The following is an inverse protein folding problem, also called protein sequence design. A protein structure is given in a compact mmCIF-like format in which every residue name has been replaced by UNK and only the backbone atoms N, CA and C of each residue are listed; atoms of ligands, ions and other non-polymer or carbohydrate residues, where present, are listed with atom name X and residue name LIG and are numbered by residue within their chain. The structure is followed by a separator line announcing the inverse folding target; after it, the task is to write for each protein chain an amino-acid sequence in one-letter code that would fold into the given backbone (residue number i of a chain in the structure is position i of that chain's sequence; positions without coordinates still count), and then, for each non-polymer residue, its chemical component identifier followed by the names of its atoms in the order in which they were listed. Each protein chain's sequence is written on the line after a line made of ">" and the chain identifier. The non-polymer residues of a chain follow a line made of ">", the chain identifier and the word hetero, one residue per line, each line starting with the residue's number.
data_IF_438790696488
#
_entry.id   IF_438790696488
#
_cell.length_a   1.000
_cell.length_b   1.000
_cell.length_c   1.000
_cell.angle_alpha   90.00
_cell.angle_beta   90.00
_cell.angle_gamma   90.00
#
_symmetry.space_group_name_H-M   'P 1'
#
loop_
_entity.id
_entity.type
_entity.pdbx_description
1 polymer ?
#
# COMPACT_ATOMS: atom_id res chain seq x y z
N UNK A 1 -3.90 24.18 -17.78
CA UNK A 1 -3.74 23.08 -18.16
C UNK A 1 -4.60 21.85 -17.02
N UNK A 2 -5.43 21.15 -18.02
CA UNK A 2 -5.65 20.08 -17.02
C UNK A 2 -4.57 19.05 -16.13
N UNK A 3 -5.50 18.49 -15.24
CA UNK A 3 -4.32 17.74 -14.32
C UNK A 3 -3.98 16.30 -15.16
N UNK A 4 -2.79 15.64 -15.16
CA UNK A 4 -2.75 14.25 -16.14
C UNK A 4 -3.93 13.30 -15.73
N UNK A 5 -4.26 13.03 -16.34
CA UNK A 5 -5.36 11.61 -15.90
C UNK A 5 -4.30 10.64 -14.45
N UNK A 6 -4.90 10.20 -14.18
CA UNK A 6 -4.96 9.49 -12.94
C UNK A 6 -4.91 7.66 -13.26
N UNK A 7 -3.83 7.34 -13.61
CA UNK A 7 -3.51 6.01 -13.85
C UNK A 7 -4.08 4.74 -13.08
N UNK A 8 -4.36 5.02 -12.01
CA UNK A 8 -5.13 4.04 -11.01
C UNK A 8 -6.66 4.61 -11.49
N UNK A 9 -6.68 5.56 -11.52
CA UNK A 9 -8.63 5.71 -11.11
C UNK A 9 -9.09 4.44 -12.22
N UNK A 10 -9.24 3.42 -13.43
CA UNK A 10 -9.89 2.55 -13.62
C UNK A 10 -9.90 1.60 -13.04
N UNK A 11 -8.47 1.41 -12.52
CA UNK A 11 -8.72 -0.05 -11.55
C UNK A 11 -9.45 0.04 -10.25
N UNK A 12 -9.13 1.68 -9.31
CA UNK A 12 -9.82 1.78 -8.34
C UNK A 12 -11.62 1.76 -8.61
N UNK A 13 -12.04 2.00 -9.74
CA UNK A 13 -13.54 2.07 -10.18
C UNK A 13 -13.78 0.39 -9.72
N UNK A 14 -13.44 -0.34 -10.22
CA UNK A 14 -13.44 -1.70 -10.76
C UNK A 14 -13.00 -2.63 -9.24
N UNK A 15 -12.13 -1.92 -8.33
CA UNK A 15 -12.41 -2.77 -7.41
C UNK A 15 -13.02 -2.03 -5.92
N UNK A 16 -13.84 -1.51 -6.78
CA UNK A 16 -15.56 -0.76 -5.47
C UNK A 16 -15.07 -0.81 -4.29
N UNK A 17 -13.41 -0.13 -3.81
CA UNK A 17 -13.21 0.37 -2.50
C UNK A 17 -12.75 -0.87 -1.45
N UNK A 18 -12.32 -2.27 -2.58
CA UNK A 18 -11.98 -3.03 -1.60
C UNK A 18 -10.73 -3.95 -2.13
N UNK A 19 -9.91 -4.75 -1.96
CA UNK A 19 -9.59 -5.75 -2.49
C UNK A 19 -8.48 -6.90 -1.36
N UNK A 20 -8.06 -8.02 -1.51
CA UNK A 20 -7.33 -9.04 -1.04
C UNK A 20 -6.04 -8.99 -1.49
N UNK A 21 -5.22 -9.47 -0.46
CA UNK A 21 -3.57 -9.78 -0.82
C UNK A 21 -3.09 -11.38 -0.01
N UNK A 22 -3.25 -11.84 -0.49
CA UNK A 22 -2.10 -13.50 -0.16
C UNK A 22 -0.98 -13.91 -0.59
N UNK A 23 0.08 -13.75 0.52
CA UNK A 23 1.38 -14.64 0.24
C UNK A 23 2.19 -14.85 1.48
N UNK A 24 3.23 -14.90 0.97
CA UNK A 24 4.43 -14.84 2.24
C UNK A 24 5.11 -13.93 2.09
N UNK A 25 5.60 -13.03 3.50
CA UNK A 25 6.79 -12.06 3.17
C UNK A 25 8.35 -13.35 3.53
N UNK A 26 9.42 -12.98 2.22
CA UNK A 26 9.35 -11.65 1.86
C UNK A 26 9.30 -11.60 0.54
N UNK A 27 8.83 -13.13 -0.29
CA UNK A 27 8.44 -13.43 -1.39
C UNK A 27 7.10 -12.91 -1.86
N UNK A 28 6.57 -12.14 -1.41
CA UNK A 28 5.32 -11.11 -1.85
C UNK A 28 3.79 -11.67 -1.72
N UNK A 29 3.34 -11.05 -2.33
CA UNK A 29 1.23 -11.21 -2.38
C UNK A 29 1.11 -11.01 -3.71
N UNK A 30 -0.27 -12.20 -3.92
CA UNK A 30 -1.20 -11.93 -5.14
C UNK A 30 -1.76 -10.98 -4.52
N UNK A 31 -2.42 -9.51 -5.55
CA UNK A 31 -3.20 -8.93 -5.22
C UNK A 31 -4.72 -9.67 -5.94
N UNK A 32 -5.05 -9.96 -5.12
CA UNK A 32 -7.08 -10.15 -5.45
C UNK A 32 -8.21 -9.29 -5.37
N UNK A 33 -9.00 -9.33 -6.59
CA UNK A 33 -10.29 -8.40 -5.97
C UNK A 33 -11.11 -9.42 -4.63
N UNK A 34 -11.89 -8.89 -4.49
CA UNK A 34 -13.01 -9.57 -3.56
C UNK A 34 -13.56 -10.66 -3.58
N UNK A 35 -14.06 -11.08 -4.05
CA UNK A 35 -14.47 -12.02 -5.14
C UNK A 35 -14.00 -12.82 -5.95
N UNK A 36 -12.81 -11.93 -6.91
CA UNK A 36 -12.89 -12.19 -8.16
C UNK A 36 -11.16 -12.52 -8.06
N UNK A 37 -10.52 -12.50 -9.37
CA UNK A 37 -9.20 -13.25 -9.91
C UNK A 37 -8.01 -12.00 -9.39
N UNK A 38 -7.11 -12.96 -9.05
CA UNK A 38 -6.05 -12.03 -9.20
C UNK A 38 -5.91 -10.64 -10.19
N UNK A 39 -5.59 -9.42 -9.63
CA UNK A 39 -5.39 -8.35 -10.96
C UNK A 39 -3.80 -7.97 -10.75
N UNK A 40 -3.17 -8.29 -9.60
CA UNK A 40 -1.39 -8.05 -9.36
C UNK A 40 -0.99 -8.96 -8.66
N UNK A 41 0.28 -8.53 -8.35
CA UNK A 41 1.19 -8.63 -7.37
C UNK A 41 2.30 -7.81 -6.84
N UNK A 42 2.39 -7.87 -5.48
CA UNK A 42 3.20 -6.87 -4.80
C UNK A 42 4.52 -7.70 -4.64
N UNK A 43 5.78 -7.25 -4.47
CA UNK A 43 7.05 -7.62 -4.34
C UNK A 43 7.53 -6.93 -3.67
N UNK A 44 8.46 -7.07 -2.26
CA UNK A 44 9.39 -6.25 -1.70
C UNK A 44 10.38 -6.25 -2.34
N UNK A 45 11.13 -5.27 -2.65
CA UNK A 45 13.12 -5.03 -2.49
C UNK A 45 13.51 -5.11 -1.68
N UNK A 46 13.23 -5.72 -0.75
CA UNK A 46 14.15 -5.53 0.81
C UNK A 46 14.15 -3.77 1.21
N UNK A 47 15.58 -3.72 1.61
CA UNK A 47 15.47 -2.35 1.99
C UNK A 47 14.80 -1.16 1.25
N UNK A 48 14.50 -1.25 -0.17
CA UNK A 48 15.20 0.04 -1.41
C UNK A 48 13.29 0.42 -1.56
N UNK A 49 12.37 -0.73 -1.50
CA UNK A 49 10.92 -0.34 -1.45
C UNK A 49 9.90 -1.98 -1.91
N UNK A 50 9.42 -1.57 -2.92
CA UNK A 50 8.59 -2.77 -3.22
C UNK A 50 8.18 -2.24 -5.14
N UNK A 51 7.90 -3.34 -5.68
CA UNK A 51 7.24 -3.20 -7.11
C UNK A 51 6.33 -4.06 -6.95
N UNK A 52 5.15 -3.46 -8.10
CA UNK A 52 3.49 -3.81 -7.53
C UNK A 52 3.22 -3.68 -9.06
N UNK A 53 3.08 -5.40 -9.85
CA UNK A 53 2.43 -4.89 -10.94
C UNK A 53 0.79 -5.12 -10.91
N UNK A 54 0.02 -4.38 -11.41
CA UNK A 54 -1.46 -4.23 -10.77
C UNK A 54 -2.30 -3.90 -12.21
N UNK A 55 -2.77 -4.57 -12.74
CA UNK A 55 -3.90 -4.56 -13.92
C UNK A 55 -2.91 -3.98 -15.43
N UNK A 56 -1.68 -4.77 -15.02
CA UNK A 56 -0.99 -4.81 -16.37
C UNK A 56 -0.13 -3.37 -16.57
N UNK A 57 -0.56 -2.29 -15.22
CA UNK A 57 0.34 -1.45 -14.85
C UNK A 57 1.42 -1.75 -13.81
N UNK A 58 2.53 -0.83 -14.07
CA UNK A 58 3.71 -1.08 -13.12
C UNK A 58 3.38 0.07 -12.01
N UNK A 59 3.82 -0.26 -11.08
CA UNK A 59 3.58 0.94 -9.47
C UNK A 59 5.02 0.57 -9.25
N UNK A 60 5.82 1.10 -8.58
CA UNK A 60 6.98 1.29 -7.73
C UNK A 60 6.97 2.02 -6.62
N UNK A 61 7.23 1.59 -5.23
CA UNK A 61 7.38 2.51 -3.77
C UNK A 61 8.37 2.33 -4.07
N UNK A 62 8.98 3.38 -3.62
CA UNK A 62 11.03 3.92 -3.79
C UNK A 62 10.88 4.84 -1.96
N UNK A 63 11.86 4.26 -1.56
CA UNK A 63 12.59 4.90 -0.62
C UNK A 63 13.61 5.76 -0.27
N UNK A 64 13.41 6.72 -0.34
CA UNK A 64 13.96 8.41 -0.47
C UNK A 64 15.11 8.21 0.46
N UNK A 65 14.59 7.47 2.08
CA UNK A 65 15.62 8.28 3.23
C UNK A 65 14.82 6.97 4.59
N UNK A 66 15.41 7.33 5.39
CA UNK A 66 14.69 7.03 6.38
C UNK A 66 13.12 7.75 6.73
N UNK A 67 12.23 6.86 6.94
CA UNK A 67 10.78 7.22 6.91
C UNK A 67 10.34 7.78 6.25
N UNK A 68 10.76 8.31 4.63
CA UNK A 68 10.65 9.18 3.47
C UNK A 68 10.13 7.46 2.28
N UNK A 69 9.01 7.96 1.32
CA UNK A 69 8.57 7.20 0.32
C UNK A 69 8.21 8.28 -0.91
N UNK A 70 8.37 7.48 -1.43
CA UNK A 70 7.37 7.71 -3.13
C UNK A 70 6.52 6.12 -3.24
N UNK A 71 5.74 6.99 -4.15
CA UNK A 71 5.18 5.65 -4.83
C UNK A 71 4.76 6.07 -6.47
N UNK A 72 5.16 5.88 -7.30
CA UNK A 72 5.12 5.71 -8.87
C UNK A 72 3.97 4.75 -9.58
N UNK A 73 3.03 5.24 -10.16
CA UNK A 73 2.38 4.59 -10.81
C UNK A 73 2.74 4.92 -12.27
N UNK A 74 2.69 3.87 -13.12
CA UNK A 74 3.44 4.59 -14.49
C UNK A 74 4.28 5.98 -14.87
N UNK A 75 5.33 5.69 -13.55
CA UNK A 75 6.19 6.55 -13.56
C UNK A 75 5.58 8.03 -12.85
N UNK A 76 4.36 8.67 -12.78
CA UNK A 76 3.19 8.92 -12.41
C UNK A 76 3.64 9.60 -11.01
N UNK A 77 3.81 10.39 -9.99
CA UNK A 77 3.65 10.46 -8.82
C UNK A 77 2.16 10.00 -7.94
N UNK A 78 1.72 9.27 -7.59
CA UNK A 78 0.85 8.65 -6.95
C UNK A 78 0.37 8.93 -5.33
N UNK A 79 1.68 8.33 -4.81
CA UNK A 79 2.08 9.25 -3.55
C UNK A 79 2.94 9.51 -3.27
N UNK A 80 2.85 10.69 -1.83
CA UNK A 80 4.37 10.44 -0.93
C UNK A 80 3.96 10.02 0.26
N UNK A 81 4.94 10.04 1.14
CA UNK A 81 5.15 9.32 2.40
C UNK A 81 6.19 9.81 3.54
N UNK A 82 5.95 10.31 4.72
CA UNK A 82 7.31 10.35 5.60
C UNK A 82 6.49 10.62 7.12
N UNK A 83 7.30 9.40 7.64
CA UNK A 83 7.38 9.31 9.46
C UNK A 83 7.71 8.17 9.18
N UNK A 84 7.39 8.00 10.92
CA UNK A 84 7.65 6.58 11.60
C UNK A 84 6.64 5.46 11.45
N UNK A 85 6.84 4.55 11.38
CA UNK A 85 5.14 3.43 11.82
C UNK A 85 4.26 3.72 12.07
N UNK A 86 4.73 4.04 13.48
CA UNK A 86 3.81 4.23 14.75
C UNK A 86 2.62 5.82 14.36
N UNK A 87 2.74 6.30 13.20
CA UNK A 87 2.04 7.64 12.86
C UNK A 87 3.13 7.91 11.67
N UNK A 88 2.84 7.99 10.17
CA UNK A 88 3.06 8.91 9.45
C UNK A 88 2.44 9.71 8.59
N UNK A 89 2.55 10.78 7.48
CA UNK A 89 2.00 11.28 6.64
C UNK A 89 2.06 10.86 5.38
N UNK A 90 0.92 10.35 4.75
CA UNK A 90 0.82 10.32 3.41
C UNK A 90 0.17 11.26 2.24
N UNK A 91 0.65 11.53 1.27
CA UNK A 91 -0.38 12.60 0.42
C UNK A 91 -0.45 12.08 -1.14
N UNK A 92 -1.69 10.99 -1.22
CA UNK A 92 -1.89 10.49 -2.27
C UNK A 92 -2.69 11.52 -3.41
N UNK A 93 -1.92 11.70 -4.47
CA UNK A 93 -2.28 12.84 -5.21
C UNK A 93 -2.24 14.54 -4.69
N UNK A 94 -1.65 14.12 -4.24
CA UNK A 94 -1.04 16.08 -3.06
C UNK A 94 -1.80 16.38 -2.27
N UNK A 95 -3.18 15.42 -1.37
CA UNK A 95 -3.56 15.59 -0.20
C UNK A 95 -3.16 15.35 0.62
N UNK A 96 -2.61 16.02 2.12
CA UNK A 96 -2.18 14.94 3.08
C UNK A 96 -3.38 14.59 3.98
N UNK A 97 -3.00 13.59 4.40
CA UNK A 97 -3.89 12.63 4.98
C UNK A 97 -2.67 11.67 5.78
N UNK A 98 -3.52 11.67 7.30
CA UNK A 98 -2.87 11.04 8.53
C UNK A 98 -2.84 9.60 8.26
N UNK A 99 -1.62 8.66 9.01
CA UNK A 99 -1.52 7.26 8.81
C UNK A 99 -0.96 6.76 9.78
N UNK A 100 -1.02 5.09 9.79
CA UNK A 100 -0.41 4.97 11.12
C UNK A 100 -0.83 2.77 10.90
N UNK A 101 0.20 2.58 11.50
CA UNK A 101 0.56 0.88 11.65
C UNK A 101 0.29 1.00 12.99
N UNK A 102 -0.49 -0.37 13.12
CA UNK A 102 -0.95 -1.12 14.62
C UNK A 102 -0.30 -2.84 14.20
N UNK A 103 1.16 -2.93 14.52
CA UNK A 103 1.95 -4.06 13.99
C UNK A 103 1.22 -5.00 14.87
N UNK A 104 0.97 -5.36 15.78
CA UNK A 104 0.37 -6.53 16.86
C UNK A 104 -0.80 -6.59 16.97
N UNK A 105 -1.62 -5.65 15.93
CA UNK A 105 -2.83 -5.99 15.40
C UNK A 105 -2.92 -6.52 13.81
N UNK A 106 -2.19 -6.21 13.57
CA UNK A 106 -1.55 -6.52 11.49
C UNK A 106 -2.47 -5.50 11.15
N UNK A 107 -2.75 -4.54 11.23
CA UNK A 107 -3.83 -3.65 10.99
C UNK A 107 -2.90 -2.04 10.92
N UNK A 108 -3.18 -1.55 9.98
CA UNK A 108 -3.32 0.12 9.39
C UNK A 108 -4.31 0.46 9.03
N UNK A 109 -4.16 1.78 8.98
CA UNK A 109 -4.71 2.90 8.23
C UNK A 109 -4.11 4.24 7.86
N UNK A 110 -5.13 4.76 7.30
CA UNK A 110 -5.05 6.22 6.76
C UNK A 110 -6.04 7.26 6.57
N UNK A 111 -6.01 8.72 6.77
CA UNK A 111 -7.35 9.35 6.18
C UNK A 111 -7.36 10.40 6.40
N UNK A 112 -7.72 11.26 5.45
CA UNK A 112 -7.86 12.63 4.76
C UNK A 112 -8.74 13.43 4.27
N UNK A 113 -9.01 14.45 4.16
CA UNK A 113 -9.88 15.03 3.15
C UNK A 113 -10.86 14.52 1.94
N UNK A 114 -9.90 13.74 1.53
CA UNK A 114 -9.91 12.61 0.62
C UNK A 114 -10.83 11.13 0.46
N UNK A 115 -10.88 10.80 2.36
CA UNK A 115 -11.34 9.41 2.24
C UNK A 115 -10.07 8.78 3.21
N UNK A 116 -10.54 7.68 2.86
CA UNK A 116 -10.03 6.76 4.14
C UNK A 116 -9.52 5.50 3.32
N UNK A 117 -8.32 4.66 3.88
CA UNK A 117 -7.49 3.65 3.77
C UNK A 117 -7.37 2.67 4.63
N UNK A 118 -7.91 1.40 4.73
CA UNK A 118 -7.14 0.46 5.82
C UNK A 118 -7.54 -0.78 5.46
N UNK A 119 -6.03 -1.47 5.72
CA UNK A 119 -5.34 -2.52 5.72
C UNK A 119 -5.12 -3.48 7.25
N UNK A 120 -6.34 -4.70 6.69
CA UNK A 120 -5.88 -5.59 8.37
C UNK A 120 -5.53 -7.21 7.69
N UNK A 121 -4.41 -7.64 8.61
CA UNK A 121 -4.09 -8.57 7.77
C UNK A 121 -4.22 -9.92 9.41
N UNK A 122 -4.72 -11.26 8.74
CA UNK A 122 -4.43 -12.36 9.84
C UNK A 122 -2.85 -12.04 10.47
N UNK A 123 -3.63 -12.85 11.63
CA UNK A 123 -2.09 -12.97 12.79
C UNK A 123 -0.55 -13.65 12.26
N UNK A 124 -0.46 -14.59 11.10
CA UNK A 124 0.31 -14.94 10.87
C UNK A 124 1.00 -13.88 9.15
N UNK A 125 0.46 -12.53 9.28
CA UNK A 125 0.54 -11.95 7.90
C UNK A 125 0.58 -12.72 6.84
N UNK A 126 -0.34 -13.81 6.57
CA UNK A 126 -0.61 -14.38 4.83
C UNK A 126 -1.50 -13.76 4.15
N UNK A 127 -2.79 -13.19 4.94
CA UNK A 127 -3.74 -12.55 4.23
C UNK A 127 -4.15 -11.10 5.05
N UNK A 128 -4.20 -10.63 3.20
CA UNK A 128 -4.63 -8.90 4.17
C UNK A 128 -5.94 -9.17 3.59
N UNK A 129 -6.91 -8.53 3.79
CA UNK A 129 -7.82 -7.32 3.47
C UNK A 129 -7.94 -5.70 3.51
N UNK A 130 -8.27 -5.53 2.44
CA UNK A 130 -8.09 -4.00 2.35
C UNK A 130 -9.23 -3.07 2.05
N UNK A 131 -9.75 -2.29 2.48
CA UNK A 131 -10.61 -0.89 2.25
C UNK A 131 -9.98 -0.05 1.77
N UNK A 132 -10.95 0.83 1.14
CA UNK A 132 -10.67 2.39 0.57
C UNK A 132 -11.38 2.97 0.25
N UNK A 133 -11.73 4.48 0.46
CA UNK A 133 -13.01 5.45 -0.43
C UNK A 133 -11.72 6.75 -0.99
N UNK A 134 -12.51 7.48 -2.01
CA UNK A 134 -12.10 8.25 -2.28
C UNK A 134 -11.21 7.85 -3.70
N UNK A 135 -10.64 8.90 -4.54
CA UNK A 135 -9.94 8.61 -5.75
C UNK A 135 -8.50 8.30 -5.42
N UNK A 136 -8.48 8.51 -4.31
CA UNK A 136 -6.69 8.53 -3.87
C UNK A 136 -6.90 7.36 -2.55
N UNK A 137 -7.63 7.09 -2.86
CA UNK A 137 -7.89 5.60 -1.81
C UNK A 137 -7.00 4.11 -2.52
N UNK A 138 -6.93 3.85 -3.35
CA UNK A 138 -6.70 2.66 -4.12
C UNK A 138 -4.88 2.86 -3.67
N UNK A 139 -4.05 4.32 -4.04
CA UNK A 139 -2.38 4.25 -3.68
C UNK A 139 -2.29 4.28 -2.51
N UNK A 140 -3.36 5.01 -1.60
CA UNK A 140 -3.07 4.76 -0.08
C UNK A 140 -3.32 3.15 0.20
N UNK A 141 -4.34 2.87 0.48
CA UNK A 141 -4.01 1.26 0.87
C UNK A 141 -2.94 0.22 0.37
N UNK A 142 -2.65 0.26 -1.26
CA UNK A 142 -1.64 -0.62 -1.47
C UNK A 142 -0.29 -0.10 -0.80
N UNK A 143 -0.29 1.55 -0.31
CA UNK A 143 1.08 1.84 0.09
C UNK A 143 0.94 1.13 1.86
N UNK A 144 -0.01 1.04 2.35
CA UNK A 144 0.12 0.42 3.75
C UNK A 144 0.05 -0.62 3.45
N UNK A 145 -0.52 -1.49 2.67
CA UNK A 145 -0.02 -3.17 2.20
C UNK A 145 1.71 -3.09 2.59
N UNK A 146 2.02 -2.57 1.82
CA UNK A 146 3.59 -2.78 1.83
C UNK A 146 4.39 -1.99 3.27
N UNK A 147 3.83 -1.30 3.49
CA UNK A 147 3.86 -0.32 4.67
C UNK A 147 4.12 -1.67 5.90
N UNK A 148 3.02 -2.31 6.06
CA UNK A 148 2.62 -3.47 7.26
C UNK A 148 3.36 -4.27 6.94
N UNK A 149 3.60 -4.99 5.98
CA UNK A 149 4.09 -6.43 5.71
C UNK A 149 5.73 -5.92 5.43
N UNK A 150 6.40 -4.98 5.54
CA UNK A 150 7.77 -4.64 5.64
C UNK A 150 7.80 -3.96 6.70
N UNK A 151 7.31 -4.04 7.67
CA UNK A 151 7.41 -3.59 8.75
C UNK A 151 7.44 -5.04 9.75
N UNK A 152 6.48 -6.08 9.65
CA UNK A 152 6.60 -7.31 10.20
C UNK A 152 7.84 -8.41 9.76
N UNK A 153 7.87 -7.89 8.32
CA UNK A 153 9.19 -8.61 8.09
C UNK A 153 10.55 -8.44 8.80
N UNK A 154 10.69 -7.63 9.24
CA UNK A 154 11.71 -6.64 9.77
C UNK A 154 11.62 -7.47 11.70
N UNK A 155 10.68 -7.41 12.21
CA UNK A 155 9.88 -7.51 13.37
C UNK A 155 10.74 -9.06 13.45
N UNK A 156 10.41 -10.14 12.37
CA UNK A 156 10.90 -11.60 12.35
C UNK A 156 12.41 -11.56 12.37
N UNK A 157 13.04 -10.72 11.67
CA UNK A 157 14.24 -10.59 11.35
C UNK A 157 15.23 -10.41 12.60
N UNK A 158 14.53 -9.40 13.24
CA UNK A 158 15.17 -8.88 14.55
C UNK A 158 14.97 -9.31 15.89
N UNK A 159 13.79 -10.13 15.66
CA UNK A 159 13.43 -10.88 17.01
C UNK A 159 14.16 -12.34 17.24
N UNK A 160 14.87 -12.63 16.22
CA UNK A 160 15.44 -13.89 15.72
C UNK A 160 17.19 -13.86 15.77
N UNK A 161 17.71 -13.06 16.49
CA UNK A 161 19.02 -13.01 16.83
C UNK A 161 19.27 -12.82 18.51
#
# INVERSE_FOLDING_TARGET
>A
MAAPPKPWSPLSARLEGRFAARGLPPLGFSLLEAEGPAFGRLRPEGGRGARISAAGALVVIEREGRGRYRMLWEGVQALSAEGPPEGFRIAPGGEPWEAGLRLLRNFATARGPGGRARVEGDLAGLRYGARFEGEAGLPAALFLLYRLAAARSRAFVVGGR
#
